data_IF_929868970118
#
_entry.id   IF_929868970118
#
_cell.length_a   1.000
_cell.length_b   1.000
_cell.length_c   1.000
_cell.angle_alpha   90.00
_cell.angle_beta   90.00
_cell.angle_gamma   90.00
#
_symmetry.space_group_name_H-M   'P 1'
#
loop_
_entity.id
_entity.type
_entity.pdbx_description
1 polymer ?
#
# COMPACT_ATOMS: atom_id res chain seq x y z
N UNK A 1 3.73 -77.29 -37.39
CA UNK A 1 2.25 -76.49 -37.04
C UNK A 1 3.13 -75.38 -36.37
N UNK A 2 3.00 -74.41 -36.95
CA UNK A 2 3.34 -72.47 -36.47
C UNK A 2 2.78 -71.83 -35.81
N UNK A 3 3.13 -71.12 -34.82
CA UNK A 3 2.41 -69.96 -34.39
C UNK A 3 2.66 -69.24 -34.19
N UNK A 4 2.44 -68.42 -34.93
CA UNK A 4 3.24 -66.72 -34.69
C UNK A 4 2.59 -66.01 -33.84
N UNK A 5 3.62 -65.61 -32.67
CA UNK A 5 2.19 -64.52 -31.28
C UNK A 5 3.06 -63.20 -31.90
N UNK A 6 2.25 -62.28 -32.31
CA UNK A 6 2.27 -60.92 -32.88
C UNK A 6 1.79 -60.22 -31.36
N UNK A 7 2.91 -59.54 -30.57
CA UNK A 7 2.96 -58.45 -29.55
C UNK A 7 2.52 -57.21 -29.67
N UNK A 8 1.52 -56.63 -29.75
CA UNK A 8 0.97 -55.40 -30.00
C UNK A 8 1.92 -53.95 -29.05
N UNK A 9 2.26 -53.20 -29.81
CA UNK A 9 3.40 -52.33 -29.16
C UNK A 9 2.27 -51.34 -28.31
N UNK A 10 1.55 -50.97 -27.36
CA UNK A 10 0.82 -49.72 -26.39
C UNK A 10 1.84 -48.53 -26.58
N UNK A 11 1.67 -48.18 -27.52
CA UNK A 11 2.54 -46.96 -27.22
C UNK A 11 1.64 -45.71 -26.51
N UNK A 12 2.27 -45.79 -25.19
CA UNK A 12 1.21 -44.54 -24.40
C UNK A 12 1.55 -43.64 -24.47
N UNK A 13 0.68 -43.06 -25.49
CA UNK A 13 0.13 -41.05 -25.24
C UNK A 13 1.09 -40.57 -24.30
N UNK A 14 1.81 -39.64 -24.46
CA UNK A 14 2.04 -38.47 -23.32
C UNK A 14 1.39 -37.74 -23.66
N UNK A 15 0.52 -37.26 -22.46
CA UNK A 15 -0.73 -36.01 -22.71
C UNK A 15 0.60 -35.12 -22.27
N UNK A 16 0.63 -34.22 -23.13
CA UNK A 16 1.54 -33.31 -23.24
C UNK A 16 1.16 -32.39 -22.18
N UNK A 17 1.56 -31.92 -21.24
CA UNK A 17 1.21 -31.03 -20.29
C UNK A 17 1.19 -29.98 -21.03
N UNK A 18 -0.07 -28.95 -21.36
CA UNK A 18 -0.37 -27.61 -21.37
C UNK A 18 0.70 -26.47 -20.83
N UNK A 19 1.92 -26.30 -21.82
CA UNK A 19 2.67 -25.22 -21.32
C UNK A 19 1.99 -23.92 -21.06
N UNK A 20 2.01 -24.02 -20.06
CA UNK A 20 1.32 -22.53 -19.40
C UNK A 20 2.02 -21.21 -20.44
N UNK A 21 1.02 -20.46 -21.16
CA UNK A 21 1.59 -19.38 -21.86
C UNK A 21 1.84 -18.44 -20.54
N UNK A 22 2.98 -18.49 -20.23
CA UNK A 22 3.73 -17.12 -18.92
C UNK A 22 3.21 -15.50 -19.80
N UNK A 23 2.17 -15.13 -19.38
CA UNK A 23 2.17 -14.29 -19.91
C UNK A 23 3.03 -12.95 -19.51
N UNK A 24 3.17 -11.75 -20.20
CA UNK A 24 3.83 -10.71 -19.92
C UNK A 24 4.32 -10.04 -18.87
N UNK A 25 4.98 -9.38 -17.94
CA UNK A 25 4.61 -9.25 -16.67
C UNK A 25 4.11 -7.61 -16.77
N UNK A 26 2.53 -7.39 -15.85
CA UNK A 26 1.84 -6.57 -16.35
C UNK A 26 2.51 -5.58 -15.05
N UNK A 27 2.67 -4.51 -14.99
CA UNK A 27 3.00 -3.20 -13.95
C UNK A 27 2.46 -2.76 -13.17
N UNK A 28 2.35 -2.40 -12.25
CA UNK A 28 1.71 -1.32 -11.07
C UNK A 28 2.25 -0.45 -10.42
N UNK A 29 1.64 0.78 -10.22
CA UNK A 29 2.57 1.64 -9.51
C UNK A 29 3.71 2.09 -9.96
N UNK A 30 4.11 1.51 -11.26
CA UNK A 30 5.37 1.81 -11.84
C UNK A 30 5.96 3.65 -11.95
N UNK A 31 5.19 4.30 -11.46
CA UNK A 31 5.30 5.44 -11.28
C UNK A 31 6.03 6.12 -10.05
N UNK A 32 6.05 4.89 -8.93
CA UNK A 32 6.23 4.80 -7.62
C UNK A 32 7.97 4.26 -7.24
N UNK A 33 8.61 4.99 -5.91
CA UNK A 33 9.21 3.80 -5.63
C UNK A 33 9.22 2.58 -5.28
N UNK A 34 8.32 1.79 -5.27
CA UNK A 34 7.46 0.68 -5.09
C UNK A 34 6.63 0.25 -6.10
N UNK A 35 6.96 -0.50 -7.20
CA UNK A 35 6.28 -0.53 -8.42
C UNK A 35 6.42 -2.33 -7.81
N UNK A 36 4.52 -2.95 -8.74
CA UNK A 36 4.65 -4.36 -8.49
C UNK A 36 4.68 -4.57 -9.56
N UNK A 37 5.21 -5.75 -10.04
CA UNK A 37 4.64 -6.82 -11.59
C UNK A 37 4.53 -7.89 -11.07
N UNK A 38 3.17 -8.20 -12.38
CA UNK A 38 2.69 -9.29 -11.96
C UNK A 38 2.67 -10.04 -13.37
N UNK A 39 3.01 -11.43 -12.71
CA UNK A 39 2.48 -12.35 -14.04
C UNK A 39 1.76 -13.41 -13.54
N UNK A 40 0.17 -13.43 -14.02
CA UNK A 40 -0.71 -14.73 -14.10
C UNK A 40 -0.81 -15.76 -15.02
N UNK A 41 -1.16 -16.96 -14.29
CA UNK A 41 -1.80 -17.97 -15.08
C UNK A 41 -2.97 -18.77 -14.65
N UNK A 42 -3.34 -19.30 -15.11
CA UNK A 42 -4.88 -19.89 -14.62
C UNK A 42 -4.84 -20.79 -12.67
N UNK A 43 -3.13 -20.96 -12.61
CA UNK A 43 -3.09 -21.68 -11.57
C UNK A 43 -1.88 -21.14 -10.23
N UNK A 44 -1.60 -19.80 -10.63
CA UNK A 44 -0.66 -19.27 -10.22
C UNK A 44 -0.91 -17.70 -10.63
N UNK A 45 -0.23 -17.14 -9.18
CA UNK A 45 -0.07 -15.67 -9.59
C UNK A 45 1.43 -15.53 -8.99
N UNK A 46 2.25 -14.45 -10.09
CA UNK A 46 3.76 -14.27 -9.28
C UNK A 46 3.34 -12.86 -9.60
N UNK A 47 3.90 -12.29 -8.24
CA UNK A 47 3.90 -10.91 -7.93
C UNK A 47 5.82 -10.48 -7.51
N UNK A 48 6.52 -9.87 -8.29
CA UNK A 48 7.35 -8.62 -7.74
C UNK A 48 7.13 -7.48 -7.55
N UNK A 49 7.74 -7.37 -6.05
CA UNK A 49 7.62 -5.83 -5.26
C UNK A 49 8.87 -5.62 -5.26
N UNK A 50 8.89 -4.60 -5.97
CA UNK A 50 10.50 -4.24 -5.99
C UNK A 50 10.36 -2.75 -4.88
N UNK A 51 11.47 -1.64 -4.12
CA UNK A 51 11.61 -0.74 -3.74
C UNK A 51 13.03 -0.63 -3.95
N UNK A 52 12.71 0.81 -4.47
CA UNK A 52 13.81 1.78 -4.59
C UNK A 52 14.24 2.95 -3.57
N UNK A 53 13.12 3.01 -2.91
CA UNK A 53 12.98 3.50 -1.41
C UNK A 53 15.43 3.34 -0.49
N UNK A 54 15.41 4.41 -0.46
CA UNK A 54 16.86 4.34 0.72
C UNK A 54 17.05 4.10 2.13
N UNK A 55 16.13 3.22 1.99
CA UNK A 55 15.90 2.22 3.19
C UNK A 55 15.90 0.54 3.11
N UNK A 56 16.48 0.49 4.67
CA UNK A 56 17.20 -1.10 5.05
C UNK A 56 15.33 -1.83 5.51
N UNK A 57 13.65 -1.44 5.55
CA UNK A 57 12.78 -2.14 5.90
C UNK A 57 12.64 -3.41 4.77
N UNK A 58 12.37 -4.35 5.67
CA UNK A 58 11.84 -5.76 4.94
C UNK A 58 10.46 -5.60 4.17
N UNK A 59 9.80 -6.11 3.31
CA UNK A 59 8.57 -6.78 3.34
C UNK A 59 7.90 -7.99 4.43
N UNK A 60 7.04 -7.26 5.24
CA UNK A 60 6.01 -8.10 6.22
C UNK A 60 5.36 -8.80 4.91
N UNK A 61 4.75 -9.95 4.91
CA UNK A 61 3.36 -10.27 4.68
C UNK A 61 2.37 -11.13 5.08
N UNK A 62 1.19 -10.68 5.08
CA UNK A 62 0.09 -11.02 5.60
C UNK A 62 -0.68 -11.21 4.97
N UNK A 63 -1.85 -12.09 5.07
CA UNK A 63 -3.47 -12.91 4.75
C UNK A 63 -4.49 -12.98 5.62
N UNK A 64 -5.63 -12.83 4.95
CA UNK A 64 -6.89 -12.32 5.86
C UNK A 64 -7.45 -14.05 6.52
N UNK A 65 -7.06 -14.56 5.39
CA UNK A 65 -7.87 -15.91 5.76
C UNK A 65 -7.26 -17.47 5.79
N UNK A 66 -7.88 -18.07 6.38
CA UNK A 66 -6.96 -19.44 6.55
C UNK A 66 -7.12 -20.30 5.34
N UNK A 67 -6.11 -20.60 5.28
CA UNK A 67 -5.75 -21.44 3.35
C UNK A 67 -6.61 -21.43 2.02
N UNK A 68 -7.20 -20.45 2.13
CA UNK A 68 -7.37 -19.76 0.54
C UNK A 68 -6.58 -19.49 -0.42
N UNK A 69 -5.40 -19.40 0.03
CA UNK A 69 -4.15 -19.59 -1.34
C UNK A 69 -3.04 -19.82 -0.10
N UNK A 70 -1.87 -20.56 -0.35
CA UNK A 70 -0.95 -20.82 -0.78
C UNK A 70 0.07 -19.60 -1.09
N UNK A 71 1.01 -19.27 -0.10
CA UNK A 71 1.81 -18.27 -0.33
C UNK A 71 3.26 -18.54 -0.02
N UNK A 72 4.13 -18.14 -1.19
CA UNK A 72 5.61 -18.80 -1.18
C UNK A 72 6.24 -17.12 -1.59
N UNK A 73 7.59 -16.82 -0.86
CA UNK A 73 7.86 -15.98 -0.70
C UNK A 73 9.53 -16.32 -0.80
N UNK A 74 10.10 -15.36 -1.77
CA UNK A 74 11.47 -15.94 -1.60
C UNK A 74 11.99 -14.15 -1.80
N UNK A 75 13.01 -13.67 -1.16
CA UNK A 75 13.63 -12.77 -0.79
C UNK A 75 14.62 -12.00 -1.80
N UNK A 76 14.76 -11.27 -2.81
CA UNK A 76 15.83 -11.05 -3.85
C UNK A 76 16.78 -10.51 -3.28
N UNK A 77 17.85 -10.24 -3.93
CA UNK A 77 18.82 -8.76 -3.72
C UNK A 77 18.01 -7.15 -4.11
N UNK A 78 18.31 -7.03 -3.17
CA UNK A 78 18.29 -5.45 -2.70
C UNK A 78 16.58 -4.87 -2.63
N UNK A 79 16.47 -5.95 -1.68
CA UNK A 79 14.94 -4.94 -1.08
C UNK A 79 13.58 -5.64 -1.46
N UNK A 80 13.84 -6.60 -2.87
CA UNK A 80 13.34 -7.04 -3.81
C UNK A 80 12.24 -8.21 -3.18
N UNK A 81 11.43 -8.30 -3.22
CA UNK A 81 10.46 -9.70 -2.87
C UNK A 81 9.75 -10.07 -4.10
N UNK A 82 9.97 -11.74 -3.86
CA UNK A 82 8.75 -12.41 -5.06
C UNK A 82 8.05 -13.24 -4.10
N UNK A 83 6.67 -13.00 -4.90
CA UNK A 83 5.66 -13.28 -4.11
C UNK A 83 4.49 -14.58 -4.49
N UNK A 84 4.83 -15.90 -4.65
CA UNK A 84 4.18 -17.14 -5.39
C UNK A 84 2.75 -17.63 -4.98
N UNK A 85 2.23 -16.88 -5.30
CA UNK A 85 0.53 -17.32 -4.79
C UNK A 85 -0.30 -18.16 -5.82
N UNK A 86 -0.48 -19.63 -4.78
CA UNK A 86 -1.25 -20.46 -5.46
C UNK A 86 -2.78 -20.83 -4.87
N UNK A 87 -3.73 -21.49 -5.45
CA UNK A 87 -5.20 -21.42 -4.81
C UNK A 87 -4.96 -22.94 -4.01
N UNK A 88 -5.67 -22.47 -2.54
CA UNK A 88 -5.23 -23.63 -1.52
C UNK A 88 -7.12 -24.19 -1.53
N UNK A 89 -7.90 -22.78 -1.22
CA UNK A 89 -9.25 -23.01 -1.28
C UNK A 89 -10.12 -21.93 -2.11
N UNK A 90 -11.22 -22.67 -2.71
CA UNK A 90 -12.00 -21.56 -3.24
C UNK A 90 -12.92 -20.59 -2.03
N UNK A 91 -12.66 -18.94 -3.11
CA UNK A 91 -13.39 -17.85 -2.21
C UNK A 91 -12.38 -16.60 -2.30
N UNK A 92 -12.31 -16.01 -1.81
CA UNK A 92 -11.98 -14.46 -1.81
C UNK A 92 -10.69 -14.52 -0.35
N UNK A 93 -9.70 -13.73 -1.12
CA UNK A 93 -8.67 -13.46 -0.04
C UNK A 93 -8.21 -11.86 -0.29
N UNK A 94 -7.64 -11.81 0.47
CA UNK A 94 -6.53 -10.19 0.62
C UNK A 94 -4.92 -10.54 1.08
N UNK A 95 -4.20 -10.64 -0.15
CA UNK A 95 -2.98 -10.55 0.90
C UNK A 95 -2.05 -9.07 0.90
N UNK A 96 -1.79 -8.78 1.88
CA UNK A 96 -0.98 -7.67 2.21
C UNK A 96 0.48 -7.58 2.54
N UNK A 97 1.10 -6.66 1.51
CA UNK A 97 2.55 -6.60 1.68
C UNK A 97 2.79 -5.53 2.35
N UNK A 98 3.25 -5.42 3.08
CA UNK A 98 4.12 -4.19 3.90
C UNK A 98 5.08 -4.09 4.44
N UNK A 99 6.26 -2.55 4.21
CA UNK A 99 7.10 -1.99 4.69
C UNK A 99 6.68 -1.47 6.01
N UNK A 100 7.32 -1.96 6.72
CA UNK A 100 6.92 -1.38 8.10
C UNK A 100 8.54 -1.26 9.14
N UNK A 101 8.76 0.36 9.31
CA UNK A 101 9.69 0.52 10.31
C UNK A 101 9.48 1.16 11.90
N UNK A 102 10.61 1.40 12.57
CA UNK A 102 10.89 2.34 13.66
C UNK A 102 10.74 3.17 14.07
N UNK A 103 10.31 4.56 14.28
CA UNK A 103 11.37 5.84 14.42
C UNK A 103 10.86 5.96 16.32
N UNK A 104 11.82 6.18 16.93
CA UNK A 104 12.28 6.16 17.83
C UNK A 104 11.19 5.68 19.04
N UNK A 105 10.50 4.76 19.02
CA UNK A 105 9.49 3.67 19.53
C UNK A 105 8.41 3.74 18.74
N UNK A 106 7.79 4.28 17.85
CA UNK A 106 6.86 4.49 16.94
C UNK A 106 6.88 3.61 16.10
N UNK A 107 6.03 2.51 15.67
CA UNK A 107 5.94 1.88 14.73
C UNK A 107 5.44 2.53 13.05
N UNK A 108 5.41 2.51 12.15
CA UNK A 108 4.91 3.43 11.10
C UNK A 108 5.28 2.65 9.97
N UNK A 109 4.50 2.98 9.07
CA UNK A 109 4.09 1.71 7.61
C UNK A 109 4.65 2.75 6.68
N UNK A 110 5.42 2.23 5.91
CA UNK A 110 6.22 2.90 5.01
C UNK A 110 5.54 3.16 3.51
N UNK A 111 5.41 1.66 3.44
CA UNK A 111 4.33 1.79 2.13
C UNK A 111 3.47 0.10 3.05
N UNK A 112 2.42 -0.22 1.72
CA UNK A 112 1.03 -0.69 2.00
C UNK A 112 0.81 -1.48 0.46
N UNK A 113 0.85 -2.69 0.31
CA UNK A 113 0.01 -2.87 -1.09
C UNK A 113 -0.90 -4.26 -0.93
N UNK A 114 -2.16 -3.93 -0.77
CA UNK A 114 -3.19 -4.90 -0.49
C UNK A 114 -3.03 -5.49 -2.20
N UNK A 115 -3.26 -7.09 -2.40
CA UNK A 115 -3.70 -8.02 -3.27
C UNK A 115 -4.96 -8.37 -2.70
N UNK A 116 -6.18 -7.99 -4.04
CA UNK A 116 -6.78 -8.61 -3.65
C UNK A 116 -7.45 -10.16 -4.83
N UNK A 117 -7.79 -11.37 -4.41
CA UNK A 117 -8.00 -12.28 -5.45
C UNK A 117 -8.98 -13.22 -5.00
N UNK A 118 -9.33 -14.10 -6.34
CA UNK A 118 -10.34 -14.44 -6.11
C UNK A 118 -10.01 -16.11 -6.85
N UNK A 119 -10.43 -17.07 -5.73
CA UNK A 119 -9.92 -18.67 -5.71
C UNK A 119 -11.39 -19.40 -6.53
N UNK A 120 -11.75 -19.53 -7.81
CA UNK A 120 -13.11 -20.55 -8.11
C UNK A 120 -12.73 -21.97 -8.32
N UNK A 121 -13.65 -22.69 -7.96
CA UNK A 121 -13.65 -24.11 -8.33
C UNK A 121 -14.61 -24.31 -9.52
N UNK A 122 -14.06 -25.41 -10.47
CA UNK A 122 -14.73 -25.58 -11.80
C UNK A 122 -15.59 -26.95 -11.31
N UNK A 123 -16.06 -27.30 -12.30
CA UNK A 123 -16.98 -28.90 -12.30
C UNK A 123 -15.83 -29.80 -12.01
N UNK A 124 -14.89 -29.43 -12.66
CA UNK A 124 -13.98 -31.08 -12.03
C UNK A 124 -13.28 -30.65 -11.15
N UNK A 125 -13.37 -29.54 -9.86
CA UNK A 125 -12.08 -29.32 -8.63
C UNK A 125 -11.11 -28.98 -8.86
N UNK A 126 -10.77 -27.97 -10.35
CA UNK A 126 -9.95 -27.76 -10.50
C UNK A 126 -9.54 -25.73 -10.05
N UNK A 127 -8.81 -25.65 -9.11
CA UNK A 127 -8.78 -24.65 -8.60
C UNK A 127 -8.05 -23.36 -9.36
N UNK A 128 -9.22 -22.31 -9.92
CA UNK A 128 -8.03 -21.41 -10.35
C UNK A 128 -8.12 -19.92 -9.81
N UNK A 129 -7.15 -19.50 -10.12
CA UNK A 129 -6.72 -17.96 -8.95
C UNK A 129 -6.75 -17.01 -10.28
N UNK A 130 -7.74 -16.02 -9.81
CA UNK A 130 -7.61 -14.45 -10.71
C UNK A 130 -7.14 -13.04 -9.31
N UNK A 131 -6.72 -12.43 -10.10
CA UNK A 131 -6.24 -10.88 -9.31
C UNK A 131 -7.82 -10.07 -9.48
N UNK A 132 -8.17 -9.78 -8.86
CA UNK A 132 -9.38 -8.96 -8.29
C UNK A 132 -8.88 -7.76 -8.25
N UNK A 133 -8.00 -7.09 -7.68
CA UNK A 133 -7.46 -5.70 -7.18
C UNK A 133 -6.22 -5.66 -6.51
N UNK A 134 -5.77 -4.63 -7.13
CA UNK A 134 -4.01 -4.06 -6.49
C UNK A 134 -4.46 -2.70 -5.94
N UNK A 135 -4.08 -2.54 -4.38
CA UNK A 135 -4.03 -1.10 -3.98
C UNK A 135 -2.87 -0.65 -3.71
N UNK A 136 -2.51 0.45 -3.50
CA UNK A 136 -0.92 0.72 -3.20
C UNK A 136 -1.73 2.08 -1.84
N UNK A 137 -0.87 2.18 -0.44
CA UNK A 137 -0.87 3.02 0.24
C UNK A 137 0.55 3.19 0.34
N UNK A 138 1.27 4.16 0.20
CA UNK A 138 2.51 4.95 0.17
C UNK A 138 2.48 5.81 1.31
N UNK A 139 2.90 6.29 2.40
CA UNK A 139 3.39 6.66 3.68
C UNK A 139 4.59 7.42 2.91
N UNK A 140 4.30 9.09 3.04
CA UNK A 140 5.61 9.61 2.65
C UNK A 140 6.41 10.13 3.77
N UNK A 141 6.39 9.23 4.74
CA UNK A 141 7.04 9.64 5.96
C UNK A 141 7.59 8.38 6.46
N UNK A 142 8.63 8.33 6.65
CA UNK A 142 9.64 8.13 7.85
C UNK A 142 10.99 7.08 7.64
N UNK A 143 11.98 8.10 7.72
CA UNK A 143 13.58 7.35 8.03
C UNK A 143 14.21 8.04 8.39
N UNK A 144 15.36 7.54 9.30
CA UNK A 144 16.04 7.83 10.52
C UNK A 144 17.10 9.07 10.10
N UNK A 145 17.36 9.14 8.90
CA UNK A 145 18.23 9.72 7.88
C UNK A 145 17.42 10.66 6.86
N UNK A 146 16.38 10.49 6.51
CA UNK A 146 16.00 11.63 5.57
C UNK A 146 15.31 12.96 6.01
N UNK A 147 15.46 13.51 4.58
CA UNK A 147 14.76 15.05 5.07
C UNK A 147 13.25 15.34 6.20
N UNK A 148 12.80 14.19 6.45
CA UNK A 148 10.90 14.35 7.03
C UNK A 148 11.18 13.17 7.85
N UNK A 149 11.61 13.81 9.63
CA UNK A 149 11.27 13.40 10.60
C UNK A 149 10.48 13.47 11.23
N UNK A 150 8.88 13.44 10.55
CA UNK A 150 7.85 13.26 10.98
C UNK A 150 7.06 12.30 10.72
N UNK A 151 5.60 11.58 11.25
CA UNK A 151 4.99 10.57 10.92
C UNK A 151 3.63 11.26 10.56
N UNK A 152 2.69 11.00 9.13
CA UNK A 152 2.01 10.92 9.24
C UNK A 152 0.75 9.72 9.44
N UNK A 153 -0.17 9.77 10.67
CA UNK A 153 -0.66 8.47 10.48
C UNK A 153 -2.54 9.06 11.07
N UNK A 154 -3.65 9.19 9.94
CA UNK A 154 -4.76 9.56 9.40
C UNK A 154 -4.41 10.94 10.08
N UNK A 155 -5.32 11.56 10.91
CA UNK A 155 -5.34 13.38 11.28
C UNK A 155 -4.61 13.57 11.74
N UNK A 156 -3.13 12.57 12.04
CA UNK A 156 -1.96 13.36 12.95
C UNK A 156 -0.80 13.56 12.24
N UNK A 157 0.04 14.47 12.78
CA UNK A 157 1.38 14.52 12.74
C UNK A 157 2.23 14.19 13.99
N UNK A 158 2.76 12.92 13.21
CA UNK A 158 3.47 12.61 14.67
C UNK A 158 4.77 12.89 14.62
N UNK A 159 5.54 13.39 16.09
CA UNK A 159 7.01 13.90 16.11
C UNK A 159 7.60 13.21 16.60
N UNK A 160 8.46 12.14 16.28
CA UNK A 160 8.68 10.51 17.38
C UNK A 160 10.02 11.52 18.14
N UNK A 161 11.12 12.79 17.04
CA UNK A 161 12.46 13.47 17.97
C UNK A 161 11.87 15.04 18.38
N UNK A 162 10.77 14.90 18.51
CA UNK A 162 10.53 16.36 18.92
C UNK A 162 11.21 17.56 18.11
N UNK A 163 10.95 18.36 18.43
CA UNK A 163 11.58 19.61 17.64
C UNK A 163 10.63 21.04 17.89
N UNK A 164 11.18 22.12 17.11
CA UNK A 164 10.42 23.10 17.24
C UNK A 164 9.54 23.33 15.73
N UNK A 165 8.54 22.03 15.91
CA UNK A 165 7.77 21.97 14.84
C UNK A 165 6.41 23.15 14.82
N UNK A 166 6.45 23.23 13.70
CA UNK A 166 4.59 24.27 13.62
C UNK A 166 3.76 23.40 12.36
N UNK A 167 2.17 23.63 12.63
CA UNK A 167 1.60 22.93 11.49
C UNK A 167 0.60 24.28 12.02
N UNK A 168 0.33 24.84 10.47
CA UNK A 168 -0.24 26.46 10.29
C UNK A 168 -1.08 26.14 8.82
N UNK A 169 -2.38 26.24 8.58
CA UNK A 169 -2.64 27.08 6.86
C UNK A 169 -1.11 27.64 6.32
N UNK A 170 -1.16 27.28 5.26
CA UNK A 170 -0.20 27.77 4.14
C UNK A 170 -0.49 29.54 4.07
N UNK A 171 -1.75 29.99 3.65
CA UNK A 171 -2.03 30.51 3.13
C UNK A 171 -3.14 31.13 4.09
N UNK A 172 -3.04 32.02 5.33
CA UNK A 172 -3.96 32.45 6.09
C UNK A 172 -4.95 33.43 5.42
N UNK A 173 -4.26 34.29 4.92
CA UNK A 173 -5.72 35.08 4.16
C UNK A 173 -6.39 34.45 3.18
N UNK A 174 -6.40 32.93 2.44
CA UNK A 174 -7.02 32.73 1.33
C UNK A 174 -7.83 31.62 2.15
N UNK A 175 -7.23 31.12 3.62
CA UNK A 175 -8.05 29.81 4.13
C UNK A 175 -8.96 30.15 5.24
N UNK A 176 -10.37 29.83 4.95
CA UNK A 176 -11.57 30.27 6.03
C UNK A 176 -11.28 29.62 6.88
N UNK A 177 -11.75 31.26 7.92
CA UNK A 177 -11.49 31.01 9.33
C UNK A 177 -12.31 30.03 10.08
N UNK A 178 -11.62 29.25 10.91
CA UNK A 178 -12.39 27.95 11.32
C UNK A 178 -12.80 26.59 10.26
N UNK A 179 -11.36 26.18 9.42
CA UNK A 179 -11.62 25.52 8.32
C UNK A 179 -10.75 24.17 8.83
N UNK A 180 -9.49 24.53 9.52
CA UNK A 180 -8.86 23.52 10.05
C UNK A 180 -8.76 23.88 11.61
N UNK A 181 -9.03 22.79 12.47
CA UNK A 181 -9.01 22.68 13.72
C UNK A 181 -7.14 22.08 13.77
N UNK A 182 -6.60 22.82 14.36
CA UNK A 182 -5.10 22.33 14.85
C UNK A 182 -4.73 21.65 16.47
N UNK A 183 -4.96 20.80 16.71
CA UNK A 183 -4.83 20.69 18.62
C UNK A 183 -2.98 20.21 18.42
N UNK A 184 -2.41 20.52 19.50
CA UNK A 184 -1.15 19.71 19.40
C UNK A 184 -1.78 19.03 21.20
N UNK A 185 -0.95 18.05 21.05
CA UNK A 185 -0.61 17.21 21.87
C UNK A 185 0.50 16.42 22.49
N UNK A 186 0.42 15.21 23.29
CA UNK A 186 1.69 14.18 23.61
C UNK A 186 0.65 13.03 24.20
N UNK A 187 2.01 12.19 23.51
CA UNK A 187 0.92 10.35 23.67
C UNK A 187 1.32 10.23 24.74
N UNK A 188 1.00 8.80 25.26
CA UNK A 188 1.28 8.60 26.38
C UNK A 188 2.79 8.10 26.71
N UNK A 189 3.24 7.92 25.45
CA UNK A 189 5.09 7.26 25.05
C UNK A 189 5.71 8.73 25.39
N UNK A 190 5.13 10.10 25.92
CA UNK A 190 5.62 11.13 25.83
C UNK A 190 5.76 12.14 24.34
N UNK A 191 5.06 11.72 23.06
CA UNK A 191 5.90 11.78 21.77
C UNK A 191 4.71 13.09 21.48
N UNK A 192 5.24 13.96 21.20
CA UNK A 192 4.57 15.28 20.69
C UNK A 192 3.77 15.05 19.12
N UNK A 193 2.62 15.75 18.58
CA UNK A 193 2.28 15.64 17.87
C UNK A 193 1.19 16.41 17.46
N UNK A 194 0.50 16.82 16.12
CA UNK A 194 -0.28 17.28 16.24
C UNK A 194 -1.55 16.65 15.38
N UNK A 195 -2.75 17.26 15.81
CA UNK A 195 -4.04 16.37 15.36
C UNK A 195 -4.84 17.48 14.61
N UNK A 196 -5.85 17.12 13.36
CA UNK A 196 -6.01 17.88 12.28
C UNK A 196 -7.03 17.49 12.21
N UNK A 197 -8.47 18.84 12.37
CA UNK A 197 -9.94 17.96 11.80
C UNK A 197 -10.17 19.46 10.78
N UNK A 198 -10.95 18.81 10.08
CA UNK A 198 -11.62 19.97 9.01
C UNK A 198 -12.98 20.45 9.34
N UNK A 199 -13.68 21.12 9.40
CA UNK A 199 -14.83 21.90 9.08
C UNK A 199 -15.41 21.86 8.18
N UNK A 200 -16.26 20.93 7.71
CA UNK A 200 -16.74 20.76 5.93
C UNK A 200 -17.82 22.33 6.16
N UNK A 201 -18.15 22.75 7.08
CA UNK A 201 -19.47 23.48 7.12
C UNK A 201 -19.07 24.93 6.85
N UNK A 202 -17.78 25.14 6.94
CA UNK A 202 -17.14 26.40 6.41
C UNK A 202 -16.78 26.55 4.89
N UNK A 203 -17.37 25.49 3.92
CA UNK A 203 -16.59 25.21 2.65
C UNK A 203 -18.21 25.49 2.03
N UNK A 204 -19.25 25.56 2.36
CA UNK A 204 -20.21 26.11 1.87
C UNK A 204 -20.73 27.31 1.70
N UNK A 205 -21.30 28.21 0.97
CA UNK A 205 -21.33 29.19 1.21
C UNK A 205 -22.56 29.54 1.43
N UNK A 206 -23.55 30.80 1.62
CA UNK A 206 -24.81 30.75 1.70
C UNK A 206 -25.87 30.73 0.96
N UNK A 207 -25.16 30.42 -0.53
CA UNK A 207 -25.99 30.36 -2.07
C UNK A 207 -25.85 28.81 -2.30
N UNK A 208 -25.00 27.72 -1.45
CA UNK A 208 -24.82 26.32 -1.51
C UNK A 208 -23.83 26.27 -2.49
N UNK A 209 -22.91 27.54 -2.60
CA UNK A 209 -21.73 27.01 -4.02
C UNK A 209 -20.65 26.90 -2.90
N UNK A 210 -19.85 25.46 -3.27
CA UNK A 210 -18.66 25.17 -2.39
C UNK A 210 -17.33 26.16 -2.30
N UNK A 211 -16.96 26.64 -1.76
CA UNK A 211 -15.54 27.20 -1.65
C UNK A 211 -14.16 26.73 -2.82
N UNK A 212 -13.71 26.54 -3.79
CA UNK A 212 -12.56 25.96 -4.42
C UNK A 212 -11.36 26.26 -3.68
N UNK A 213 -10.96 27.68 -2.89
CA UNK A 213 -10.21 28.19 -1.86
C UNK A 213 -9.81 27.15 -0.92
N UNK A 214 -11.46 26.44 -0.17
CA UNK A 214 -10.93 25.85 1.06
C UNK A 214 -10.82 24.21 0.37
N UNK A 215 -11.38 23.96 -0.88
CA UNK A 215 -10.74 22.90 -1.23
C UNK A 215 -9.74 22.70 -1.53
N UNK A 216 -8.73 23.36 -2.30
CA UNK A 216 -7.33 23.75 -2.30
C UNK A 216 -6.52 23.65 -1.20
N UNK A 217 -6.88 24.29 -0.18
CA UNK A 217 -6.28 25.13 1.14
C UNK A 217 -5.32 23.35 1.54
N UNK A 218 -3.87 24.22 1.97
CA UNK A 218 -2.82 23.51 2.12
C UNK A 218 -2.40 24.37 3.98
N UNK A 219 -2.26 23.03 4.49
CA UNK A 219 -1.12 23.11 5.89
C UNK A 219 -0.14 23.10 5.46
N UNK A 220 1.02 23.62 6.65
CA UNK A 220 2.21 23.59 6.41
C UNK A 220 3.14 23.28 7.42
N UNK A 221 3.51 22.36 7.56
CA UNK A 221 4.93 22.20 8.45
C UNK A 221 5.84 22.19 8.10
N UNK A 222 6.60 23.09 9.51
CA UNK A 222 7.93 23.79 9.58
C UNK A 222 8.62 22.95 10.82
N UNK A 223 10.12 22.99 10.40
CA UNK A 223 10.81 23.22 11.54
C UNK A 223 12.47 24.14 11.32
N UNK A 224 12.33 25.38 11.84
CA UNK A 224 13.31 25.96 11.56
C UNK A 224 14.62 25.50 11.91
N UNK A 225 14.85 24.49 12.82
CA UNK A 225 16.30 24.14 13.70
C UNK A 225 16.57 23.58 12.07
N UNK A 226 16.10 22.42 11.71
CA UNK A 226 15.81 21.46 10.49
C UNK A 226 15.92 22.00 9.03
N UNK A 227 15.70 23.14 8.79
CA UNK A 227 15.02 23.84 7.48
C UNK A 227 14.33 23.22 6.88
N UNK A 228 13.10 22.73 7.58
CA UNK A 228 12.14 21.56 6.36
C UNK A 228 10.60 22.55 6.77
N UNK A 229 10.25 22.28 5.10
CA UNK A 229 9.10 22.89 5.26
C UNK A 229 8.38 21.56 3.78
N UNK A 230 7.40 21.34 4.63
CA UNK A 230 6.42 20.29 3.70
C UNK A 230 4.99 20.69 3.84
N UNK A 231 4.34 20.76 2.79
CA UNK A 231 2.94 20.99 2.19
C UNK A 231 2.22 19.91 2.56
N UNK A 232 0.88 19.95 3.44
CA UNK A 232 0.45 19.16 3.81
C UNK A 232 -1.52 19.01 3.04
N UNK A 233 -2.11 18.32 2.50
CA UNK A 233 -3.54 18.71 2.27
C UNK A 233 -4.30 17.49 3.39
N UNK A 234 -4.91 17.77 3.92
CA UNK A 234 -6.42 17.15 4.62
C UNK A 234 -7.82 16.55 4.39
N UNK A 235 -8.18 15.37 3.80
CA UNK A 235 -9.04 14.85 3.02
C UNK A 235 -9.46 13.61 3.80
N UNK A 236 -11.18 14.56 3.69
CA UNK A 236 -11.74 12.78 4.23
C UNK A 236 -12.18 11.45 3.36
N UNK A 237 -11.22 10.43 3.95
CA UNK A 237 -11.22 8.88 3.32
C UNK A 237 -12.64 8.50 3.37
N UNK A 238 -12.56 7.21 2.52
CA UNK A 238 -13.80 6.82 2.20
C UNK A 238 -14.57 6.15 3.83
N UNK A 239 -13.82 5.98 4.85
CA UNK A 239 -14.28 5.51 6.27
C UNK A 239 -14.92 6.73 6.86
N UNK A 240 -14.63 7.31 6.23
CA UNK A 240 -15.24 9.14 7.47
C UNK A 240 -13.93 9.67 8.02
N UNK A 241 -12.96 9.27 7.95
CA UNK A 241 -11.93 9.73 8.85
C UNK A 241 -10.89 10.38 8.08
N UNK A 242 -10.21 11.66 8.79
CA UNK A 242 -9.50 12.75 8.18
C UNK A 242 -8.11 11.96 8.15
N UNK A 243 -7.78 12.27 6.91
CA UNK A 243 -6.01 11.44 6.54
C UNK A 243 -5.60 13.16 5.46
N UNK A 244 -3.91 13.04 6.81
CA UNK A 244 -3.05 13.94 5.78
C UNK A 244 -2.42 13.33 5.13
N UNK A 245 -1.87 13.60 3.62
CA UNK A 245 -0.69 13.66 3.25
C UNK A 245 0.16 14.70 2.24
N UNK A 246 1.72 14.24 2.25
CA UNK A 246 2.46 15.31 2.06
C UNK A 246 1.81 15.52 0.39
N UNK A 247 1.71 16.65 0.03
CA UNK A 247 2.11 17.05 -1.77
C UNK A 247 3.14 17.91 -1.58
N UNK A 248 3.72 17.00 -3.34
CA UNK A 248 4.69 17.82 -3.42
C UNK A 248 4.64 19.14 -4.17
N UNK A 249 5.80 19.66 -4.16
CA UNK A 249 6.01 20.96 -4.77
C UNK A 249 6.48 21.10 -6.13
#
# INVERSE_FOLDING_TARGET
MAAVSISLILRRSLKETPVAETQEPIGYFTDTDHPVYLTSSETELSLRLESHAEDDLAWEVSCDLDNKVMIQNDEGSNGELVSVIKPGSAGYATISYTRSGEIAGVPYTSVSIDVDVIVSEDEEKLLTIQLSDIRQNVSDSGALDTDSPFILSGDRVILPKGGDWTLEPYDQENVPEGLYQIGHGVGDNGIPFYVVSMDTSVMVSDDGSISEKAMDSVLVLKSEQLGIEKKLKCRMDPTRSWVLYVVED
#
